data_IF_583396838664
#
_entry.id   IF_583396838664
#
_cell.length_a   1.000
_cell.length_b   1.000
_cell.length_c   1.000
_cell.angle_alpha   90.00
_cell.angle_beta   90.00
_cell.angle_gamma   90.00
#
_symmetry.space_group_name_H-M   'P 1'
#
loop_
_entity.id
_entity.type
_entity.pdbx_description
1 polymer ?
#
# COMPACT_ATOMS: atom_id res chain seq x y z
N UNK A 1 -2.96 -11.59 0.70
CA UNK A 1 -2.22 -12.09 -0.57
C UNK A 1 -1.08 -13.01 0.22
N UNK A 2 -0.78 -14.35 -0.55
CA UNK A 2 -0.15 -15.38 0.23
C UNK A 2 -1.41 -16.11 1.43
N UNK A 3 -1.09 -17.44 1.66
CA UNK A 3 -1.67 -18.47 2.24
C UNK A 3 -0.93 -19.25 3.75
N UNK A 4 -1.05 -19.66 4.33
CA UNK A 4 -0.10 -20.30 5.20
C UNK A 4 0.94 -21.58 4.55
N UNK A 5 0.27 -22.07 3.52
CA UNK A 5 1.54 -22.54 2.68
C UNK A 5 1.93 -21.81 2.04
N UNK A 6 1.84 -20.70 1.86
CA UNK A 6 2.75 -20.28 0.27
C UNK A 6 3.01 -18.91 0.68
N UNK A 7 3.89 -19.00 0.16
CA UNK A 7 4.90 -17.42 0.69
C UNK A 7 4.06 -16.35 0.15
N UNK A 8 3.51 -15.35 1.27
CA UNK A 8 3.08 -14.29 0.58
C UNK A 8 3.62 -13.31 -0.40
N UNK A 9 3.27 -11.89 -0.82
CA UNK A 9 4.11 -11.04 -0.56
C UNK A 9 4.89 -10.52 0.93
N UNK A 10 6.04 -9.62 0.41
CA UNK A 10 6.24 -7.92 1.17
C UNK A 10 5.45 -7.54 1.86
N UNK A 11 6.24 -7.04 3.00
CA UNK A 11 4.89 -6.20 3.77
C UNK A 11 4.90 -4.92 3.41
N UNK A 12 6.05 -4.25 2.59
CA UNK A 12 5.89 -2.85 1.81
C UNK A 12 4.78 -3.22 0.05
N UNK A 13 5.03 -4.68 0.01
CA UNK A 13 4.16 -4.72 -1.50
C UNK A 13 2.57 -5.15 -0.78
N UNK A 14 2.38 -5.64 0.73
CA UNK A 14 1.17 -5.59 1.15
C UNK A 14 0.22 -4.49 1.35
N UNK A 15 1.22 -3.29 2.09
CA UNK A 15 0.92 -2.20 1.93
C UNK A 15 -0.06 -1.51 0.64
N UNK A 16 1.76 -1.53 -0.35
CA UNK A 16 1.14 -1.02 -1.78
C UNK A 16 -0.64 -1.30 -2.15
N UNK A 17 -0.80 -2.87 -2.15
CA UNK A 17 -1.71 -3.53 -2.77
C UNK A 17 -2.97 -3.56 -1.98
N UNK A 18 -3.22 -3.12 -0.93
CA UNK A 18 -4.22 -2.52 0.15
C UNK A 18 -4.19 -0.83 0.26
N UNK A 19 -3.41 -0.05 0.07
CA UNK A 19 -4.09 1.27 -0.94
C UNK A 19 -4.60 1.22 -1.97
N UNK A 20 -3.77 0.54 -3.24
CA UNK A 20 -4.76 0.30 -4.34
C UNK A 20 -6.40 -0.24 -4.29
N UNK A 21 -6.17 -1.32 -3.49
CA UNK A 21 -7.21 -2.08 -3.54
C UNK A 21 -8.22 -0.76 -3.03
N UNK A 22 -8.40 0.15 -1.93
CA UNK A 22 -9.48 0.94 -1.36
C UNK A 22 -9.32 1.88 -2.57
N UNK A 23 -8.17 2.20 -3.25
CA UNK A 23 -8.33 3.66 -4.62
C UNK A 23 -9.04 3.16 -5.58
N UNK A 24 -9.30 1.61 -5.56
CA UNK A 24 -10.35 1.28 -7.11
C UNK A 24 -11.99 1.41 -6.33
N UNK A 25 -12.26 1.79 -5.11
CA UNK A 25 -13.22 1.97 -4.79
C UNK A 25 -13.46 3.67 -4.80
N UNK A 26 -12.56 4.45 -5.26
CA UNK A 26 -12.96 5.79 -5.54
C UNK A 26 -13.92 6.38 -4.52
N UNK A 27 -13.25 5.88 -3.49
CA UNK A 27 -13.98 7.00 -1.85
C UNK A 27 -13.64 8.49 -1.71
N UNK A 28 -14.53 8.89 -1.98
CA UNK A 28 -14.94 10.80 -1.47
C UNK A 28 -13.82 11.30 -0.63
N UNK A 29 -13.50 10.37 0.31
CA UNK A 29 -12.02 10.47 1.57
C UNK A 29 -11.52 9.30 2.19
N UNK A 30 -10.32 9.09 1.99
CA UNK A 30 -10.03 8.13 1.84
C UNK A 30 -8.72 8.66 3.64
N UNK A 31 -8.61 7.59 4.49
CA UNK A 31 -7.74 7.41 5.75
C UNK A 31 -6.65 6.91 5.48
N UNK A 32 -5.57 7.18 5.92
CA UNK A 32 -4.15 6.10 5.75
C UNK A 32 -3.40 6.56 6.85
N UNK A 33 -3.54 5.53 7.34
CA UNK A 33 -2.56 5.59 9.00
C UNK A 33 -1.20 4.84 8.68
N UNK A 34 -0.28 5.54 8.87
CA UNK A 34 1.50 5.85 8.72
C UNK A 34 1.53 5.44 6.93
N UNK A 35 1.27 5.56 5.90
CA UNK A 35 1.41 4.98 4.60
C UNK A 35 2.56 4.58 4.26
N UNK A 36 3.55 5.35 4.33
CA UNK A 36 4.97 5.22 4.08
C UNK A 36 5.79 3.79 5.00
N UNK A 37 5.36 4.04 6.34
CA UNK A 37 6.49 3.30 6.97
C UNK A 37 6.85 1.84 6.49
N UNK A 38 7.75 1.79 6.82
CA UNK A 38 8.22 0.26 6.36
C UNK A 38 8.74 -0.02 4.88
N UNK A 39 8.40 1.39 4.14
CA UNK A 39 8.96 1.49 2.81
C UNK A 39 10.13 2.35 2.64
N UNK A 40 10.99 1.91 1.54
CA UNK A 40 12.46 2.59 1.29
C UNK A 40 12.09 4.18 0.76
N UNK A 41 12.71 5.01 0.42
CA UNK A 41 12.90 6.07 0.55
C UNK A 41 11.88 6.51 -1.51
N UNK A 42 12.77 5.55 -2.48
CA UNK A 42 11.81 5.91 -3.30
C UNK A 42 10.50 4.68 -3.41
N UNK A 43 10.57 4.08 -2.60
CA UNK A 43 9.15 3.36 -2.86
C UNK A 43 8.04 4.25 -1.69
N UNK A 44 8.55 4.79 -1.20
CA UNK A 44 7.64 6.12 -0.03
C UNK A 44 7.20 7.00 -1.12
N UNK A 45 8.23 7.87 -2.05
CA UNK A 45 7.63 8.82 -2.51
C UNK A 45 6.60 8.33 -3.94
N UNK A 46 6.90 7.18 -4.16
CA UNK A 46 5.94 7.05 -5.38
C UNK A 46 4.66 6.71 -4.85
N UNK A 47 4.43 6.09 -3.41
CA UNK A 47 3.13 6.33 -3.03
C UNK A 47 2.40 7.22 -2.66
N UNK A 48 3.22 8.63 -2.29
CA UNK A 48 2.75 9.50 -1.96
C UNK A 48 2.73 10.70 -3.58
N UNK A 49 3.41 10.33 -4.62
CA UNK A 49 3.05 11.16 -5.88
C UNK A 49 1.51 10.66 -6.66
N UNK A 50 1.55 8.97 -6.19
CA UNK A 50 0.18 8.21 -6.46
C UNK A 50 -1.11 8.80 -5.71
N UNK A 51 -0.70 9.03 -4.06
CA UNK A 51 -2.12 9.82 -3.57
C UNK A 51 -1.88 11.26 -3.48
N UNK A 52 -0.97 12.00 -4.32
CA UNK A 52 -1.45 13.60 -4.72
C UNK A 52 -2.46 14.03 -6.26
#
# INVERSE_FOLDING_TARGET
VGTQLIRGISGGERKRTNIGMELIINPPVLFLDEPTTGLDASTANSVLMLLK
#
